data_IF_640999766485
#
_entry.id   IF_640999766485
#
_cell.length_a   1.000
_cell.length_b   1.000
_cell.length_c   1.000
_cell.angle_alpha   90.00
_cell.angle_beta   90.00
_cell.angle_gamma   90.00
#
_symmetry.space_group_name_H-M   'P 1'
#
loop_
_entity.id
_entity.type
_entity.pdbx_description
1 polymer ?
#
# COMPACT_ATOMS: atom_id res chain seq x y z
N UNK A 1 23.68 2.80 0.84
CA UNK A 1 22.70 1.65 1.93
C UNK A 1 22.74 0.71 0.91
N UNK A 2 22.86 -0.80 1.04
CA UNK A 2 22.05 -1.60 -0.02
C UNK A 2 21.11 -2.09 0.33
N UNK A 3 19.85 -1.38 -0.38
CA UNK A 3 18.47 -2.01 -0.23
C UNK A 3 18.27 -3.49 -0.29
N UNK A 4 18.10 -3.65 0.65
CA UNK A 4 17.63 -5.85 1.23
C UNK A 4 15.88 -5.38 0.77
N UNK A 5 15.87 -6.74 0.04
CA UNK A 5 14.22 -6.88 -0.45
C UNK A 5 13.69 -7.87 0.90
N UNK A 6 14.53 -7.38 1.84
CA UNK A 6 13.50 -8.65 3.28
C UNK A 6 12.48 -7.68 3.49
N UNK A 7 11.38 -8.62 3.72
CA UNK A 7 10.12 -7.96 3.73
C UNK A 7 9.97 -6.88 5.48
N UNK A 8 9.73 -5.91 5.69
CA UNK A 8 9.33 -5.44 6.44
C UNK A 8 7.95 -5.23 6.73
N UNK A 9 8.17 -4.87 8.47
CA UNK A 9 6.56 -4.61 8.70
C UNK A 9 6.28 -3.33 7.79
N UNK A 10 5.01 -3.25 7.41
CA UNK A 10 4.27 -2.34 6.73
C UNK A 10 2.91 -1.51 6.27
N UNK A 11 2.41 -0.55 6.07
CA UNK A 11 1.04 0.08 6.14
C UNK A 11 0.98 0.35 4.66
N UNK A 12 0.11 -0.82 4.06
CA UNK A 12 -0.40 -0.36 2.73
C UNK A 12 -1.85 0.32 2.19
N UNK A 13 -1.88 1.65 2.13
CA UNK A 13 -2.94 2.07 1.39
C UNK A 13 -3.38 2.23 0.28
N UNK A 14 -4.55 1.71 0.03
CA UNK A 14 -5.54 1.48 -1.76
C UNK A 14 -6.14 2.46 -2.12
N UNK A 15 -6.33 3.65 -2.15
CA UNK A 15 -6.99 4.43 -2.89
C UNK A 15 -8.02 3.80 -4.19
N UNK A 16 -9.21 3.65 -4.11
CA UNK A 16 -9.90 3.55 -5.42
C UNK A 16 -10.41 4.56 -6.43
N UNK A 17 -10.43 4.46 -7.25
CA UNK A 17 -11.32 5.30 -8.29
C UNK A 17 -11.92 4.88 -9.72
N UNK A 18 -12.57 5.27 -9.92
CA UNK A 18 -13.56 5.19 -11.19
C UNK A 18 -12.72 5.67 -12.20
N UNK A 19 -11.77 4.84 -13.27
CA UNK A 19 -10.97 5.76 -14.22
C UNK A 19 -11.53 6.48 -15.17
N UNK A 20 -12.94 6.22 -15.54
CA UNK A 20 -13.81 7.26 -16.94
C UNK A 20 -13.86 8.31 -15.62
N UNK A 21 -14.95 8.09 -14.68
CA UNK A 21 -15.00 9.58 -13.81
C UNK A 21 -14.18 10.12 -13.01
N UNK A 22 -13.19 9.37 -12.19
CA UNK A 22 -12.33 9.77 -11.42
C UNK A 22 -12.94 9.90 -10.21
N UNK A 23 -14.14 9.28 -9.87
CA UNK A 23 -14.73 9.03 -8.80
C UNK A 23 -14.51 7.97 -7.74
N UNK A 24 -14.30 8.50 -6.60
CA UNK A 24 -13.59 7.76 -5.52
C UNK A 24 -14.44 6.94 -5.08
N UNK A 25 -14.48 5.49 -4.85
CA UNK A 25 -15.11 4.27 -4.49
C UNK A 25 -14.84 4.02 -3.18
N UNK A 26 -13.25 4.13 -2.61
CA UNK A 26 -12.99 3.57 -1.35
C UNK A 26 -11.68 3.25 -1.14
N UNK A 27 -11.19 3.04 0.47
CA UNK A 27 -9.69 2.42 0.14
C UNK A 27 -9.74 0.93 1.33
N UNK A 28 -8.82 0.87 0.56
CA UNK A 28 -8.01 -0.78 1.45
C UNK A 28 -6.90 -0.33 2.05
N UNK A 29 -6.83 -0.80 3.40
CA UNK A 29 -5.83 -0.84 4.47
C UNK A 29 -5.55 -2.11 4.96
N UNK A 30 -3.87 -2.15 4.26
CA UNK A 30 -3.53 -3.59 4.89
C UNK A 30 -2.14 -3.51 5.73
N UNK A 31 -2.51 -4.42 6.61
CA UNK A 31 -1.38 -3.99 7.52
C UNK A 31 -0.20 -5.69 7.69
N UNK A 32 1.09 -5.15 7.21
CA UNK A 32 1.84 -6.45 8.05
C UNK A 32 2.90 -5.73 8.92
N UNK A 33 2.73 -6.66 10.07
CA UNK A 33 4.19 -6.74 10.61
C UNK A 33 4.93 -7.47 10.71
N UNK A 34 5.46 -7.33 10.37
CA UNK A 34 7.21 -8.61 10.52
C UNK A 34 7.06 -9.32 12.21
N UNK A 35 7.52 -11.14 11.93
CA UNK A 35 7.06 -11.44 13.08
C UNK A 35 5.57 -11.77 13.71
N UNK A 36 4.74 -11.17 13.14
CA UNK A 36 3.36 -11.07 13.60
C UNK A 36 2.54 -11.94 12.78
N UNK A 37 1.75 -13.58 13.21
CA UNK A 37 1.11 -14.11 12.48
C UNK A 37 0.20 -12.94 11.61
N UNK A 38 0.09 -13.29 10.26
CA UNK A 38 -0.96 -12.88 9.25
C UNK A 38 -0.61 -11.15 9.00
N UNK A 39 -1.79 -10.97 8.16
CA UNK A 39 -2.24 -9.55 7.98
C UNK A 39 -3.38 -8.98 7.91
N UNK A 40 -3.66 -7.90 8.07
CA UNK A 40 -4.64 -7.30 8.88
C UNK A 40 -5.24 -6.40 7.37
N UNK A 41 -6.37 -6.55 7.04
CA UNK A 41 -7.07 -5.92 5.85
C UNK A 41 -8.28 -5.20 6.40
N UNK A 42 -8.33 -3.83 5.94
CA UNK A 42 -9.71 -2.87 6.00
C UNK A 42 -9.93 -2.53 5.29
N UNK A 43 -11.46 -2.34 4.93
CA UNK A 43 -11.68 -2.02 3.72
C UNK A 43 -12.90 -0.71 4.43
N UNK A 44 -12.91 0.34 3.27
CA UNK A 44 -13.60 1.43 3.98
C UNK A 44 -14.29 1.96 2.85
N UNK A 45 -15.44 2.33 3.03
CA UNK A 45 -16.60 2.95 1.89
C UNK A 45 -16.44 1.65 1.13
N UNK A 46 -17.11 1.98 -0.30
CA UNK A 46 -17.36 0.69 -1.26
C UNK A 46 -15.86 0.58 -2.13
N UNK A 47 -14.76 0.02 -1.28
CA UNK A 47 -13.40 -0.62 -2.05
C UNK A 47 -14.64 -2.06 -2.92
N UNK A 48 -14.07 -1.98 -4.16
CA UNK A 48 -14.39 -3.02 -5.06
C UNK A 48 -13.11 -4.12 -4.83
N UNK A 49 -13.31 -5.16 -4.78
CA UNK A 49 -12.42 -6.41 -4.94
C UNK A 49 -11.86 -6.46 -6.28
N UNK A 50 -11.12 -6.55 -7.05
CA UNK A 50 -11.01 -6.65 -7.91
C UNK A 50 -10.03 -8.16 -8.20
N UNK A 51 -9.79 -9.10 -9.31
CA UNK A 51 -8.66 -10.10 -9.78
C UNK A 51 -7.77 -9.06 -9.84
N UNK A 52 -6.15 -9.31 -9.82
CA UNK A 52 -5.04 -8.80 -10.09
C UNK A 52 -4.26 -9.97 -11.46
N UNK A 53 -3.50 -9.83 -12.46
CA UNK A 53 -2.81 -10.27 -12.96
C UNK A 53 -1.75 -10.66 -11.75
N UNK A 54 -1.38 -12.27 -12.37
CA UNK A 54 -0.74 -13.01 -11.53
C UNK A 54 0.80 -12.03 -11.44
N UNK A 55 1.71 -12.40 -9.86
CA UNK A 55 2.50 -11.43 -10.59
C UNK A 55 3.40 -11.68 -11.11
N UNK A 56 3.48 -13.24 -11.04
CA UNK A 56 4.40 -13.94 -12.10
C UNK A 56 4.54 -13.58 -13.60
N UNK A 57 3.13 -13.00 -14.08
CA UNK A 57 3.05 -12.74 -15.25
C UNK A 57 3.21 -11.84 -15.68
N UNK A 58 4.06 -10.41 -14.63
CA UNK A 58 4.36 -9.46 -15.05
C UNK A 58 5.73 -9.11 -15.83
N UNK A 59 6.00 -8.61 -16.97
CA UNK A 59 7.02 -8.94 -17.48
C UNK A 59 8.26 -6.98 -17.06
N UNK A 60 7.87 -6.70 -15.81
CA UNK A 60 8.91 -5.23 -15.57
C UNK A 60 9.87 -5.89 -15.04
N UNK A 61 10.74 -4.87 -16.18
CA UNK A 61 12.10 -5.08 -15.22
C UNK A 61 12.69 -4.28 -14.20
N UNK A 62 11.95 -3.29 -14.07
CA UNK A 62 11.85 -2.57 -12.82
C UNK A 62 10.53 -2.26 -12.30
N UNK A 63 11.02 -2.04 -10.74
CA UNK A 63 9.94 -1.96 -9.72
C UNK A 63 9.17 -0.57 -10.41
N UNK A 64 7.40 -0.69 -9.87
CA UNK A 64 6.54 0.62 -10.70
C UNK A 64 6.76 2.01 -9.54
N UNK A 65 7.21 1.18 -7.94
CA UNK A 65 6.98 2.19 -7.14
C UNK A 65 8.21 3.02 -6.82
N UNK A 66 7.52 4.21 -6.98
CA UNK A 66 8.32 5.77 -6.93
C UNK A 66 8.99 6.04 -5.33
N UNK A 67 10.06 5.77 -4.75
CA UNK A 67 10.30 6.52 -3.05
C UNK A 67 9.91 8.25 -3.08
N UNK A 68 8.77 8.30 -2.13
CA UNK A 68 8.65 9.56 -2.08
C UNK A 68 9.12 10.22 -0.61
N UNK A 69 9.04 11.45 -0.39
CA UNK A 69 9.87 12.08 1.04
C UNK A 69 8.64 11.85 1.86
N UNK A 70 9.02 11.37 2.92
CA UNK A 70 8.21 11.11 4.21
C UNK A 70 8.58 11.66 5.56
N UNK A 71 7.68 12.80 6.13
CA UNK A 71 8.44 13.21 7.08
C UNK A 71 8.18 12.45 8.34
N UNK A 72 8.28 11.74 8.37
CA UNK A 72 7.80 10.26 10.04
C UNK A 72 9.80 9.66 9.76
N UNK A 73 10.45 10.03 10.47
CA UNK A 73 11.56 9.47 10.87
C UNK A 73 11.88 7.84 10.53
N UNK A 74 12.89 7.54 10.02
CA UNK A 74 13.12 5.81 9.59
C UNK A 74 11.76 5.02 8.63
N UNK A 75 11.06 5.16 8.05
CA UNK A 75 9.54 5.31 7.51
C UNK A 75 10.22 5.78 6.00
N UNK A 76 10.26 4.84 5.74
CA UNK A 76 10.30 4.79 4.09
C UNK A 76 8.50 4.82 3.13
N UNK A 77 8.56 5.88 2.57
CA UNK A 77 7.11 6.39 1.53
C UNK A 77 7.22 5.75 0.00
N UNK A 78 6.68 4.72 -0.37
CA UNK A 78 6.48 4.32 -1.83
C UNK A 78 5.18 4.87 -2.16
N UNK A 79 5.13 4.88 -3.28
CA UNK A 79 3.75 5.17 -4.20
C UNK A 79 3.75 4.25 -5.75
N UNK A 80 2.55 4.36 -5.85
CA UNK A 80 2.71 3.66 -7.41
C UNK A 80 0.85 3.55 -7.98
N UNK A 81 0.95 4.63 -8.95
CA UNK A 81 -0.34 3.89 -9.49
C UNK A 81 -1.04 2.61 -10.59
N UNK A 82 -1.85 1.82 -10.30
CA UNK A 82 -2.15 0.77 -11.13
C UNK A 82 -4.00 0.85 -12.01
N UNK A 83 -3.96 -0.31 -12.79
CA UNK A 83 -5.36 0.20 -13.11
C UNK A 83 -5.55 -1.85 -13.10
N UNK A 84 -6.98 -1.79 -12.67
CA UNK A 84 -7.37 -3.13 -12.76
C UNK A 84 -7.31 -3.63 -14.30
N UNK A 85 -7.70 -5.10 -14.52
CA UNK A 85 -7.59 -5.91 -15.51
C UNK A 85 -8.36 -5.56 -16.38
N UNK A 86 -9.82 -5.14 -16.10
CA UNK A 86 -10.95 -4.73 -16.62
C UNK A 86 -10.63 -3.55 -17.36
N UNK A 87 -9.83 -2.68 -16.61
CA UNK A 87 -9.55 -0.61 -17.04
C UNK A 87 -10.49 -0.31 -16.56
N UNK A 88 -11.70 -0.92 -15.87
CA UNK A 88 -12.79 0.08 -15.07
C UNK A 88 -12.09 0.93 -13.94
N UNK A 89 -11.24 0.53 -13.12
CA UNK A 89 -10.49 1.33 -11.52
C UNK A 89 -9.46 1.57 -11.31
N UNK A 90 -8.52 2.76 -11.30
CA UNK A 90 -7.31 2.91 -11.28
C UNK A 90 -7.55 2.94 -9.82
N UNK A 91 -6.18 2.73 -8.91
CA UNK A 91 -5.70 2.29 -7.56
C UNK A 91 -4.61 3.05 -7.14
N UNK A 92 -4.78 4.26 -6.41
CA UNK A 92 -3.23 4.80 -6.10
C UNK A 92 -2.73 3.77 -4.70
N UNK A 93 -1.95 3.57 -4.97
CA UNK A 93 -1.05 2.36 -3.80
C UNK A 93 -0.13 3.78 -2.93
N UNK A 94 -0.44 3.91 -1.71
CA UNK A 94 0.55 4.45 -0.61
C UNK A 94 1.14 3.21 0.44
N UNK A 95 2.50 3.20 0.42
CA UNK A 95 3.32 2.16 1.24
C UNK A 95 4.17 2.75 1.82
N UNK A 96 3.87 2.86 3.83
CA UNK A 96 4.99 2.82 4.54
C UNK A 96 5.15 1.51 5.13
N UNK A 97 6.88 2.02 4.74
CA UNK A 97 7.68 0.54 5.40
C UNK A 97 8.93 1.25 6.30
N UNK A 98 8.90 0.65 7.54
CA UNK A 98 9.81 0.67 8.16
C UNK A 98 10.42 -0.72 9.24
N UNK A 99 11.42 -0.64 9.58
CA UNK A 99 12.11 -1.85 10.23
C UNK A 99 11.90 -1.67 11.83
N UNK A 100 11.30 -0.36 12.18
CA UNK A 100 10.81 -0.02 13.12
C UNK A 100 9.60 0.12 13.75
N UNK A 101 8.71 -0.67 12.84
CA UNK A 101 7.06 -0.79 13.32
C UNK A 101 7.16 -2.57 13.94
N UNK A 102 7.57 -2.57 14.62
CA UNK A 102 7.16 -3.83 16.02
C UNK A 102 5.76 -4.66 16.09
N UNK A 103 4.88 -3.37 16.95
CA UNK A 103 3.88 -3.75 17.21
C UNK A 103 2.58 -3.05 17.34
N UNK A 104 1.44 -2.85 17.66
CA UNK A 104 0.17 -2.48 16.87
C UNK A 104 0.24 -0.73 17.51
N UNK A 105 0.79 -0.31 18.52
CA UNK A 105 1.03 1.11 19.27
C UNK A 105 1.79 2.03 18.02
N UNK A 106 3.09 0.92 17.38
CA UNK A 106 3.55 1.96 16.19
C UNK A 106 2.98 2.09 14.90
N UNK A 107 1.77 1.51 14.74
CA UNK A 107 0.92 1.28 13.82
C UNK A 107 -0.10 2.34 13.91
N UNK A 108 -0.89 2.17 15.34
CA UNK A 108 -2.21 3.27 15.32
C UNK A 108 -1.84 4.59 15.66
N UNK A 109 -0.05 4.79 15.94
CA UNK A 109 0.53 6.39 15.98
C UNK A 109 0.42 6.80 14.45
N UNK A 110 1.05 5.21 13.55
CA UNK A 110 1.10 5.59 12.32
C UNK A 110 0.06 6.34 11.33
N UNK A 111 -0.83 5.16 11.61
CA UNK A 111 -2.40 5.69 10.91
C UNK A 111 -2.59 7.23 11.69
N UNK A 112 -3.03 7.18 12.56
CA UNK A 112 -3.34 8.58 13.35
C UNK A 112 -2.78 10.06 12.59
N UNK A 113 -1.05 9.42 12.71
CA UNK A 113 -0.10 10.74 11.78
C UNK A 113 -0.71 10.89 10.57
N UNK A 114 -1.02 9.95 9.18
CA UNK A 114 -1.39 9.74 8.31
C UNK A 114 -2.61 10.48 7.58
N UNK A 115 -3.77 10.97 8.73
CA UNK A 115 -5.37 11.13 8.68
C UNK A 115 -5.90 10.55 7.68
N UNK A 116 -5.79 9.27 7.71
CA UNK A 116 -6.36 8.30 7.05
C UNK A 116 -8.12 8.42 7.04
#
# INVERSE_FOLDING_TARGET
MKYSNKRRSHIHIIKQYIKETGEYTGTRIVIYIKGLKGKKIYDKDNFKIHRYKNSKSKKNNKSLWTIVHCPIDNVIKKQMTNTSEDNIYVMHHTIYESDKLKDKQCVDRLINKIKI
#
